data_IF_367590600462
#
_entry.id   IF_367590600462
#
_cell.length_a   1.000
_cell.length_b   1.000
_cell.length_c   1.000
_cell.angle_alpha   90.00
_cell.angle_beta   90.00
_cell.angle_gamma   90.00
#
_symmetry.space_group_name_H-M   'P 1'
#
loop_
_entity.id
_entity.type
_entity.pdbx_description
1 polymer ?
#
# COMPACT_ATOMS: atom_id res chain seq x y z
N UNK A 1 37.62 -33.70 -41.33
CA UNK A 1 38.35 -34.51 -42.42
C UNK A 1 37.30 -35.73 -43.01
N UNK A 2 37.15 -36.69 -42.47
CA UNK A 2 36.77 -37.58 -43.47
C UNK A 2 34.88 -37.30 -43.08
N UNK A 3 34.49 -37.02 -42.26
CA UNK A 3 33.21 -36.35 -42.33
C UNK A 3 32.83 -35.20 -42.94
N UNK A 4 33.61 -34.30 -43.13
CA UNK A 4 33.93 -33.55 -44.10
C UNK A 4 32.91 -33.27 -45.52
N UNK A 5 34.40 -34.23 -46.10
CA UNK A 5 34.16 -35.22 -46.96
C UNK A 5 32.86 -35.81 -47.19
N UNK A 6 32.07 -36.52 -46.07
CA UNK A 6 30.84 -37.15 -46.19
C UNK A 6 30.08 -36.90 -45.97
N UNK A 7 29.87 -35.36 -45.79
CA UNK A 7 29.00 -34.20 -45.79
C UNK A 7 28.98 -33.26 -47.17
N UNK A 8 29.97 -32.97 -47.97
CA UNK A 8 30.04 -32.47 -48.96
C UNK A 8 30.13 -33.86 -50.23
N UNK A 9 29.72 -34.84 -49.78
CA UNK A 9 29.38 -35.89 -50.79
C UNK A 9 27.99 -36.15 -50.69
N UNK A 10 27.07 -36.45 -49.15
CA UNK A 10 25.79 -35.97 -48.93
C UNK A 10 24.97 -34.44 -49.84
N UNK A 11 25.74 -33.54 -49.30
CA UNK A 11 25.39 -32.46 -50.06
C UNK A 11 25.32 -32.27 -51.86
N UNK A 12 26.81 -33.02 -52.02
CA UNK A 12 26.49 -32.91 -53.78
C UNK A 12 25.48 -33.78 -54.19
N UNK A 13 25.47 -35.21 -53.47
CA UNK A 13 24.51 -35.89 -53.86
C UNK A 13 23.02 -35.41 -53.67
N UNK A 14 22.98 -34.63 -52.48
CA UNK A 14 21.28 -34.38 -52.22
C UNK A 14 20.90 -33.16 -53.46
N UNK A 15 22.06 -32.34 -53.96
CA UNK A 15 21.67 -31.54 -55.23
C UNK A 15 21.39 -31.67 -55.95
N UNK A 16 21.54 -33.14 -56.41
CA UNK A 16 20.95 -33.53 -57.64
C UNK A 16 21.90 -33.13 -58.65
N UNK A 17 23.51 -33.55 -58.24
CA UNK A 17 24.23 -33.51 -59.33
C UNK A 17 24.12 -35.57 -59.88
N UNK A 18 24.18 -36.10 -58.89
CA UNK A 18 23.84 -37.05 -60.10
C UNK A 18 22.90 -37.45 -60.80
N UNK A 19 21.72 -37.07 -60.42
CA UNK A 19 20.89 -36.63 -61.61
C UNK A 19 21.09 -36.37 -63.10
N UNK A 20 21.80 -34.98 -63.10
CA UNK A 20 22.35 -34.50 -63.91
C UNK A 20 23.31 -35.54 -64.89
N UNK A 21 24.16 -35.71 -64.45
CA UNK A 21 25.24 -37.09 -64.71
C UNK A 21 24.44 -38.35 -65.40
N UNK A 22 23.17 -38.80 -64.83
CA UNK A 22 22.50 -39.53 -65.27
C UNK A 22 22.13 -39.00 -66.69
N UNK A 23 21.23 -37.81 -66.68
CA UNK A 23 20.84 -37.46 -68.09
C UNK A 23 21.88 -37.27 -69.00
N UNK A 24 22.37 -36.56 -68.71
CA UNK A 24 24.24 -36.53 -70.04
C UNK A 24 24.71 -37.80 -69.90
N UNK A 25 24.60 -39.57 -69.34
CA UNK A 25 24.98 -40.12 -69.74
C UNK A 25 23.72 -40.95 -70.51
N UNK A 26 22.32 -40.77 -70.26
CA UNK A 26 21.42 -41.21 -71.24
C UNK A 26 21.41 -40.50 -73.07
N UNK A 27 21.47 -39.18 -72.86
CA UNK A 27 22.09 -38.57 -73.88
C UNK A 27 22.84 -38.65 -74.85
N UNK A 28 24.23 -39.01 -74.35
CA UNK A 28 25.02 -39.47 -74.75
C UNK A 28 24.90 -41.58 -75.77
N UNK A 29 24.20 -42.17 -75.03
CA UNK A 29 23.29 -43.58 -75.24
C UNK A 29 22.30 -43.15 -76.42
N UNK A 30 21.90 -42.06 -76.61
CA UNK A 30 20.70 -42.17 -77.80
C UNK A 30 21.43 -41.34 -78.47
N UNK A 31 22.05 -40.20 -78.60
CA UNK A 31 23.28 -40.04 -79.83
C UNK A 31 23.60 -41.36 -80.81
N UNK A 32 24.27 -42.44 -79.49
CA UNK A 32 24.98 -43.38 -80.30
C UNK A 32 23.86 -44.71 -81.03
N UNK A 33 22.78 -44.57 -80.64
CA UNK A 33 21.43 -45.26 -81.03
C UNK A 33 20.75 -44.90 -82.37
N UNK A 34 21.12 -43.46 -82.76
CA UNK A 34 20.42 -42.71 -83.72
C UNK A 34 21.32 -43.33 -84.82
N UNK A 35 23.16 -43.48 -84.58
CA UNK A 35 23.65 -44.23 -85.85
C UNK A 35 23.47 -45.25 -86.27
N UNK A 36 22.97 -45.50 -87.48
CA UNK A 36 22.35 -46.68 -88.08
C UNK A 36 23.28 -47.85 -88.34
N UNK A 37 24.83 -46.93 -88.12
CA UNK A 37 25.94 -48.20 -88.24
C UNK A 37 26.49 -48.80 -86.88
N UNK A 38 25.80 -48.44 -85.89
CA UNK A 38 26.56 -48.55 -84.65
C UNK A 38 25.46 -49.34 -83.76
N UNK A 39 24.57 -49.43 -83.82
CA UNK A 39 23.22 -49.46 -83.02
C UNK A 39 23.13 -51.11 -82.09
N UNK A 40 24.03 -51.41 -81.34
CA UNK A 40 24.51 -52.35 -80.01
C UNK A 40 22.89 -52.42 -79.29
N UNK A 41 22.37 -53.47 -79.00
CA UNK A 41 21.28 -54.01 -78.30
C UNK A 41 21.94 -53.65 -76.96
N UNK A 42 23.02 -53.68 -76.48
CA UNK A 42 23.53 -53.66 -75.14
C UNK A 42 23.27 -51.86 -75.04
N UNK A 43 23.43 -50.95 -75.79
CA UNK A 43 23.07 -49.76 -75.54
C UNK A 43 21.71 -49.29 -75.58
N UNK A 44 20.89 -49.75 -76.24
CA UNK A 44 19.56 -49.90 -75.81
C UNK A 44 19.22 -50.78 -74.82
N UNK A 45 19.67 -51.13 -74.33
CA UNK A 45 19.02 -51.85 -72.99
C UNK A 45 19.62 -50.93 -71.76
N UNK A 46 20.74 -50.31 -72.06
CA UNK A 46 21.38 -49.11 -71.27
C UNK A 46 20.74 -47.71 -71.15
N UNK A 47 20.28 -47.55 -72.17
CA UNK A 47 19.56 -46.44 -72.52
C UNK A 47 18.12 -46.28 -71.33
N UNK A 48 17.55 -47.27 -71.96
CA UNK A 48 16.34 -48.02 -71.29
C UNK A 48 16.09 -48.13 -69.74
N UNK A 49 17.36 -48.71 -69.08
CA UNK A 49 17.52 -48.75 -67.66
C UNK A 49 18.05 -47.33 -67.13
N UNK A 50 18.27 -46.54 -67.54
CA UNK A 50 19.11 -44.84 -67.64
C UNK A 50 17.59 -44.29 -67.49
N UNK A 51 16.87 -44.38 -68.24
CA UNK A 51 15.43 -43.93 -68.71
C UNK A 51 14.18 -44.56 -67.44
N UNK A 52 14.26 -45.40 -66.89
CA UNK A 52 13.56 -46.18 -65.75
C UNK A 52 14.20 -45.47 -64.38
N UNK A 53 15.13 -45.38 -64.37
CA UNK A 53 16.32 -44.48 -63.23
C UNK A 53 15.88 -42.91 -62.75
N UNK A 54 15.85 -42.83 -64.11
CA UNK A 54 15.62 -41.06 -64.35
C UNK A 54 14.04 -41.21 -63.51
N UNK A 55 13.32 -41.34 -64.62
CA UNK A 55 11.80 -41.05 -64.24
C UNK A 55 11.71 -42.09 -62.52
N UNK A 56 12.06 -42.84 -61.93
CA UNK A 56 12.02 -43.36 -60.67
C UNK A 56 12.53 -41.92 -60.45
N UNK A 57 13.42 -41.65 -60.33
CA UNK A 57 13.85 -40.59 -59.35
C UNK A 57 12.96 -39.32 -59.68
N UNK A 58 12.38 -38.72 -60.57
CA UNK A 58 11.63 -37.80 -60.96
C UNK A 58 10.45 -38.14 -60.31
N UNK A 59 9.22 -39.21 -59.68
CA UNK A 59 8.20 -39.20 -58.82
C UNK A 59 9.21 -39.13 -57.84
N UNK A 60 9.62 -39.78 -57.07
CA UNK A 60 10.45 -39.50 -55.89
C UNK A 60 10.65 -38.18 -55.35
N UNK A 61 11.24 -37.14 -56.68
CA UNK A 61 11.40 -35.49 -56.38
C UNK A 61 10.19 -34.95 -56.04
N UNK A 62 8.55 -35.46 -56.72
CA UNK A 62 7.73 -35.42 -56.77
C UNK A 62 7.12 -35.51 -55.27
N UNK A 63 6.82 -36.86 -54.70
CA UNK A 63 6.78 -36.88 -53.57
C UNK A 63 7.23 -35.98 -52.67
N UNK A 64 8.45 -36.08 -52.64
CA UNK A 64 9.85 -35.18 -51.93
C UNK A 64 9.03 -33.31 -51.77
N UNK A 65 8.56 -32.78 -53.01
CA UNK A 65 8.34 -31.71 -53.17
C UNK A 65 7.06 -31.52 -52.17
N UNK A 66 6.11 -32.81 -52.62
CA UNK A 66 4.62 -32.45 -51.48
C UNK A 66 4.59 -32.50 -50.57
N UNK A 67 5.69 -33.33 -49.65
CA UNK A 67 5.87 -34.00 -48.76
C UNK A 67 6.28 -32.63 -47.98
N UNK A 68 7.43 -32.31 -48.38
CA UNK A 68 7.79 -30.50 -48.11
C UNK A 68 7.10 -29.64 -47.82
N UNK A 69 6.09 -29.53 -48.80
CA UNK A 69 4.82 -28.52 -49.10
C UNK A 69 4.03 -28.59 -47.62
N UNK A 70 3.69 -30.24 -47.65
CA UNK A 70 2.78 -30.44 -46.20
C UNK A 70 3.57 -30.00 -45.04
N UNK A 71 5.14 -30.01 -44.99
CA UNK A 71 5.47 -30.25 -43.44
C UNK A 71 5.69 -28.39 -43.47
N UNK A 72 6.21 -27.56 -44.45
CA UNK A 72 6.14 -26.18 -44.27
C UNK A 72 4.89 -25.38 -43.97
N UNK A 73 3.52 -26.47 -44.24
CA UNK A 73 2.25 -25.84 -43.39
C UNK A 73 2.27 -25.84 -41.93
N UNK A 74 2.73 -27.55 -41.94
CA UNK A 74 2.59 -27.51 -40.00
C UNK A 74 3.38 -26.57 -39.63
N UNK A 75 4.62 -26.87 -39.98
CA UNK A 75 5.36 -25.87 -38.99
C UNK A 75 4.96 -23.97 -39.31
N UNK A 76 4.18 -23.61 -40.27
CA UNK A 76 3.91 -22.18 -39.92
C UNK A 76 2.50 -22.34 -39.18
N UNK A 77 2.26 -23.28 -39.02
CA UNK A 77 0.49 -23.53 -38.03
C UNK A 77 1.33 -24.15 -36.57
N UNK A 78 2.54 -24.53 -36.52
CA UNK A 78 2.82 -24.71 -35.48
C UNK A 78 3.64 -23.20 -34.76
N UNK A 79 4.27 -22.62 -35.99
CA UNK A 79 4.86 -21.27 -35.06
C UNK A 79 3.19 -20.08 -34.74
N UNK A 80 2.44 -20.01 -35.39
CA UNK A 80 1.39 -19.33 -34.81
C UNK A 80 0.94 -19.75 -34.21
N UNK A 81 0.50 -21.14 -33.42
CA UNK A 81 0.25 -21.67 -32.11
C UNK A 81 1.16 -21.30 -31.01
N UNK A 82 2.59 -21.48 -31.08
CA UNK A 82 3.44 -21.28 -30.12
C UNK A 82 3.20 -19.27 -30.27
N UNK A 83 3.26 -18.30 -31.29
CA UNK A 83 3.06 -17.34 -30.60
C UNK A 83 1.62 -16.70 -30.22
N UNK A 84 0.65 -17.32 -30.36
CA UNK A 84 -0.39 -17.19 -29.58
C UNK A 84 -0.19 -18.04 -28.15
N UNK A 85 0.10 -18.86 -27.68
CA UNK A 85 0.37 -19.55 -26.66
C UNK A 85 1.50 -18.10 -25.56
N UNK A 86 2.14 -17.65 -26.56
CA UNK A 86 2.97 -16.75 -25.79
C UNK A 86 2.15 -15.25 -25.13
N UNK A 87 1.40 -14.89 -26.39
CA UNK A 87 0.28 -14.13 -25.67
C UNK A 87 0.14 -14.28 -25.27
N UNK A 88 -1.06 -15.22 -24.72
CA UNK A 88 -1.70 -15.58 -23.67
C UNK A 88 -1.11 -15.41 -22.39
N UNK A 89 0.45 -16.60 -22.15
CA UNK A 89 0.90 -16.18 -21.30
C UNK A 89 1.39 -14.97 -20.63
N UNK A 90 2.13 -14.05 -21.50
CA UNK A 90 2.55 -12.52 -21.24
C UNK A 90 1.37 -11.60 -21.02
N UNK A 91 0.00 -12.01 -21.07
CA UNK A 91 -1.52 -11.71 -20.65
C UNK A 91 -1.42 -12.26 -19.02
N UNK A 92 -1.76 -13.71 -18.68
CA UNK A 92 -1.31 -14.04 -17.41
C UNK A 92 -0.48 -13.76 -16.89
N UNK A 93 0.67 -13.02 -17.06
CA UNK A 93 2.15 -12.78 -16.14
C UNK A 93 1.75 -11.56 -15.60
N UNK A 94 0.77 -10.10 -16.97
CA UNK A 94 0.53 -8.76 -16.48
C UNK A 94 -0.19 -8.90 -15.32
N UNK A 95 -1.75 -10.00 -16.03
CA UNK A 95 -2.67 -10.38 -14.58
C UNK A 95 -2.04 -10.60 -13.15
N UNK A 96 -1.21 -11.56 -13.44
CA UNK A 96 -0.45 -11.98 -12.28
C UNK A 96 0.42 -11.06 -11.40
N UNK A 97 1.49 -10.05 -12.17
CA UNK A 97 1.97 -8.94 -11.04
C UNK A 97 1.09 -7.69 -10.80
N UNK A 98 -0.67 -7.74 -11.61
CA UNK A 98 -1.27 -6.76 -10.92
C UNK A 98 -2.24 -7.00 -9.51
N UNK A 99 -2.06 -8.28 -9.11
CA UNK A 99 -3.06 -9.02 -8.23
C UNK A 99 -1.57 -9.32 -7.45
N UNK A 100 -0.72 -9.72 -7.61
CA UNK A 100 0.48 -8.90 -6.78
C UNK A 100 1.03 -8.12 -6.17
N UNK A 101 0.88 -6.90 -6.81
CA UNK A 101 0.90 -5.65 -6.41
C UNK A 101 -0.09 -5.31 -5.43
N UNK A 102 -1.85 -5.36 -5.86
CA UNK A 102 -2.69 -5.25 -5.09
C UNK A 102 -2.53 -6.37 -3.80
N UNK A 103 -2.07 -7.20 -3.47
CA UNK A 103 -1.84 -8.45 -2.19
C UNK A 103 -0.98 -7.62 -1.52
N UNK A 104 0.39 -7.30 -2.13
CA UNK A 104 1.17 -6.71 -1.46
C UNK A 104 0.63 -5.17 -0.75
N UNK A 105 0.11 -4.65 -1.26
CA UNK A 105 -0.55 -3.16 -0.61
C UNK A 105 -1.93 -3.63 0.42
N UNK A 106 -2.28 -4.77 0.08
CA UNK A 106 -3.19 -5.15 1.34
C UNK A 106 -2.31 -5.56 2.54
N UNK A 107 -0.95 -6.39 2.55
CA UNK A 107 -0.63 -6.85 3.41
C UNK A 107 0.18 -5.50 3.82
N UNK A 108 0.04 -4.48 3.25
CA UNK A 108 1.03 -3.47 3.47
C UNK A 108 0.19 -3.03 4.54
N UNK A 109 -1.03 -2.66 4.40
CA UNK A 109 -2.02 -1.83 5.05
C UNK A 109 -2.12 -2.78 6.16
N UNK A 110 -2.46 -4.14 6.57
CA UNK A 110 -2.93 -4.98 7.58
C UNK A 110 -1.98 -5.06 8.44
N UNK A 111 -0.30 -4.59 8.04
CA UNK A 111 0.72 -4.41 8.98
C UNK A 111 0.61 -2.98 9.71
N UNK A 112 0.17 -2.25 8.91
CA UNK A 112 0.15 -0.45 9.40
C UNK A 112 -1.28 -0.60 10.32
N UNK A 113 -2.19 -1.36 10.31
CA UNK A 113 -3.48 -1.57 11.20
C UNK A 113 -3.31 -2.29 12.19
N UNK A 114 -2.48 -3.95 12.34
CA UNK A 114 -1.72 -4.18 13.20
C UNK A 114 -1.15 -3.08 14.58
N UNK A 115 0.08 -2.02 13.78
CA UNK A 115 0.35 -1.62 14.56
C UNK A 115 -0.58 -0.34 15.28
N UNK A 116 -1.85 -0.16 14.42
CA UNK A 116 -2.38 0.89 15.11
C UNK A 116 -3.03 0.66 16.43
N UNK A 117 -3.49 -0.58 15.89
CA UNK A 117 -4.46 -1.41 16.79
C UNK A 117 -3.21 -1.85 18.37
N UNK A 118 -2.30 -2.00 18.20
CA UNK A 118 -1.17 -2.09 19.13
C UNK A 118 -1.07 -0.88 20.14
N UNK A 119 -1.18 0.30 19.03
CA UNK A 119 -0.90 1.37 19.93
C UNK A 119 -2.03 1.59 20.70
N UNK A 120 -3.58 1.21 20.17
CA UNK A 120 -4.49 1.56 20.89
C UNK A 120 -5.26 0.65 22.02
N UNK A 121 -4.35 -0.47 21.95
CA UNK A 121 -4.14 -1.79 23.34
C UNK A 121 -3.77 -1.11 24.40
N UNK A 122 -2.99 0.09 24.25
CA UNK A 122 -1.94 0.18 25.22
C UNK A 122 -2.74 1.75 26.02
N UNK A 123 -3.91 2.02 25.06
CA UNK A 123 -4.70 3.02 25.77
C UNK A 123 -6.16 2.00 26.48
N UNK A 124 -6.84 3.03 27.48
CA UNK A 124 -7.57 2.46 28.47
C UNK A 124 -8.78 2.65 27.68
N UNK A 125 -9.59 1.76 27.54
CA UNK A 125 -10.91 1.62 27.38
C UNK A 125 -11.73 2.53 27.27
N UNK A 126 -12.59 3.20 26.12
CA UNK A 126 -13.34 4.39 26.58
C UNK A 126 -13.97 3.95 27.40
N UNK A 127 -14.74 3.06 27.38
CA UNK A 127 -15.78 3.18 28.10
C UNK A 127 -15.59 3.32 30.19
N UNK A 128 -14.21 2.78 30.23
CA UNK A 128 -13.29 3.03 31.82
C UNK A 128 -13.08 4.23 31.58
N UNK A 129 -12.67 4.94 30.43
CA UNK A 129 -12.22 6.68 30.40
C UNK A 129 -13.77 7.41 30.72
N UNK A 130 -14.65 6.72 30.03
CA UNK A 130 -16.34 7.35 30.33
C UNK A 130 -16.50 7.51 31.80
N UNK A 131 -16.53 5.86 32.30
CA UNK A 131 -17.07 5.95 33.67
C UNK A 131 -15.96 6.68 34.49
N UNK A 132 -14.78 6.75 34.63
CA UNK A 132 -13.93 7.36 35.73
C UNK A 132 -14.09 9.39 35.35
N UNK A 133 -14.57 9.81 34.13
CA UNK A 133 -15.28 11.15 33.71
C UNK A 133 -16.70 11.57 34.54
N UNK A 134 -17.06 10.55 34.76
CA UNK A 134 -18.80 10.28 34.95
C UNK A 134 -18.66 10.63 36.60
N UNK A 135 -17.94 9.49 37.02
CA UNK A 135 -17.57 9.27 38.71
C UNK A 135 -17.16 10.77 39.02
N UNK A 136 -15.71 11.15 38.23
CA UNK A 136 -14.77 12.64 38.88
C UNK A 136 -16.09 13.32 38.86
N UNK A 137 -17.05 13.75 37.64
CA UNK A 137 -17.54 15.18 37.46
C UNK A 137 -19.05 14.57 38.71
N UNK A 138 -19.33 13.67 39.12
CA UNK A 138 -20.22 13.53 40.23
C UNK A 138 -19.31 14.01 41.67
N UNK A 139 -18.56 13.65 41.69
CA UNK A 139 -17.17 14.07 42.96
C UNK A 139 -17.65 15.37 42.65
N UNK A 140 -17.08 16.21 41.89
CA UNK A 140 -16.57 17.57 41.48
C UNK A 140 -18.06 18.40 41.89
N UNK A 141 -19.69 17.61 41.71
CA UNK A 141 -20.76 18.33 42.15
C UNK A 141 -20.30 18.18 43.92
N UNK A 142 -20.74 17.12 44.13
CA UNK A 142 -20.76 16.86 45.52
C UNK A 142 -19.56 17.89 46.49
N UNK A 143 -18.33 18.00 45.65
CA UNK A 143 -17.26 18.87 46.01
C UNK A 143 -18.39 20.49 46.50
N UNK A 144 -19.08 20.87 45.08
CA UNK A 144 -19.09 22.38 45.03
C UNK A 144 -20.48 22.54 46.09
N UNK A 145 -21.47 21.27 46.28
CA UNK A 145 -22.09 21.66 47.39
C UNK A 145 -21.97 21.67 48.53
N UNK A 146 -21.12 21.21 48.76
CA UNK A 146 -20.49 20.98 50.29
C UNK A 146 -19.45 22.18 50.43
N UNK A 147 -18.97 22.95 49.31
CA UNK A 147 -18.42 24.23 50.02
C UNK A 147 -19.33 25.35 49.53
N UNK A 148 -20.37 24.67 48.97
CA UNK A 148 -21.58 26.24 49.38
C UNK A 148 -22.25 25.86 50.80
N UNK A 149 -22.60 24.82 50.93
CA UNK A 149 -22.86 24.72 52.46
C UNK A 149 -21.70 24.85 53.28
N UNK A 150 -20.38 24.68 53.17
CA UNK A 150 -19.52 25.91 53.93
C UNK A 150 -19.69 27.10 54.41
N UNK A 151 -19.71 27.61 52.94
CA UNK A 151 -19.74 29.20 52.70
C UNK A 151 -21.37 30.18 53.35
N UNK A 152 -22.40 28.93 53.80
CA UNK A 152 -23.70 29.24 54.52
C UNK A 152 -23.39 29.32 55.50
N UNK A 153 -22.71 28.29 56.04
CA UNK A 153 -22.65 28.33 57.75
C UNK A 153 -21.85 29.69 58.19
N UNK A 154 -20.75 29.28 57.51
CA UNK A 154 -19.30 31.04 57.51
C UNK A 154 -20.39 32.06 58.11
N UNK A 155 -21.24 32.47 56.92
CA UNK A 155 -22.01 33.59 56.58
C UNK A 155 -22.94 33.54 57.78
N UNK A 156 -23.54 32.47 58.20
CA UNK A 156 -24.50 32.62 59.48
C UNK A 156 -23.63 33.01 60.95
N UNK A 157 -23.05 32.23 61.03
CA UNK A 157 -22.05 32.19 62.07
C UNK A 157 -21.05 33.88 61.97
N UNK A 158 -20.86 34.68 60.99
CA UNK A 158 -20.67 36.24 60.87
C UNK A 158 -21.20 36.85 61.22
N UNK A 159 -22.67 36.53 60.73
CA UNK A 159 -23.85 37.14 61.25
C UNK A 159 -24.26 36.74 62.79
N UNK A 160 -24.29 36.00 63.73
CA UNK A 160 -24.17 36.07 64.76
C UNK A 160 -23.35 36.90 65.51
N UNK A 161 -21.73 36.50 64.95
CA UNK A 161 -20.79 37.44 65.91
C UNK A 161 -21.31 38.86 65.32
N UNK A 162 -21.91 39.22 63.99
CA UNK A 162 -22.31 40.32 64.15
C UNK A 162 -23.04 41.01 65.40
N UNK A 163 -24.06 40.66 65.14
CA UNK A 163 -25.48 40.51 66.15
C UNK A 163 -24.90 40.26 67.55
N UNK A 164 -23.84 39.56 67.99
CA UNK A 164 -23.01 39.44 69.74
C UNK A 164 -22.48 40.78 69.83
N UNK A 165 -21.70 41.22 68.40
CA UNK A 165 -20.98 42.42 68.66
C UNK A 165 -22.04 43.77 68.95
N UNK A 166 -23.02 43.71 68.10
CA UNK A 166 -24.48 44.92 68.52
C UNK A 166 -24.51 44.88 69.61
N UNK A 167 -25.09 43.62 70.42
CA UNK A 167 -25.75 43.21 71.88
C UNK A 167 -24.40 43.80 72.80
N UNK A 168 -23.18 43.66 72.31
CA UNK A 168 -21.90 43.88 73.37
C UNK A 168 -21.83 45.30 73.18
N UNK A 169 -21.61 46.03 72.48
CA UNK A 169 -21.64 47.32 72.29
C UNK A 169 -23.08 48.29 72.75
N UNK A 170 -24.40 47.51 73.01
CA UNK A 170 -25.48 48.50 73.63
C UNK A 170 -25.35 47.60 75.16
N UNK A 171 -24.73 46.65 75.68
CA UNK A 171 -24.34 47.04 76.72
C UNK A 171 -23.66 47.94 77.33
N UNK A 172 -22.25 47.72 76.75
CA UNK A 172 -21.14 48.82 76.72
C UNK A 172 -21.53 50.23 77.32
N UNK A 173 -22.65 50.82 75.80
CA UNK A 173 -23.60 51.80 76.11
C UNK A 173 -24.20 52.02 77.47
N UNK A 174 -24.83 51.21 77.89
CA UNK A 174 -25.62 50.76 78.84
C UNK A 174 -24.92 51.06 80.28
N UNK A 175 -23.79 50.27 79.97
CA UNK A 175 -22.92 50.60 81.28
C UNK A 175 -22.40 51.70 81.36
N UNK A 176 -22.21 52.45 80.28
CA UNK A 176 -21.87 53.98 80.05
C UNK A 176 -22.65 55.11 81.08
N UNK A 177 -23.83 54.26 80.19
CA UNK A 177 -25.16 55.67 80.35
C UNK A 177 -25.46 55.17 82.54
N UNK A 178 -25.67 54.07 83.12
CA UNK A 178 -25.51 53.86 84.19
C UNK A 178 -24.16 54.38 84.97
N UNK A 179 -23.07 54.17 84.46
CA UNK A 179 -21.94 55.07 85.27
C UNK A 179 -22.23 56.58 85.06
N UNK A 180 -23.16 56.98 84.29
CA UNK A 180 -23.49 58.00 84.04
C UNK A 180 -24.09 59.19 84.77
N UNK A 181 -25.50 58.27 85.12
CA UNK A 181 -26.32 58.36 85.78
C UNK A 181 -25.77 58.34 87.65
N UNK A 182 -24.54 57.83 88.09
CA UNK A 182 -24.29 57.89 89.01
C UNK A 182 -23.13 59.11 89.21
N UNK A 183 -22.84 59.60 88.08
CA UNK A 183 -21.06 60.50 88.02
C UNK A 183 -22.02 62.02 86.80
N UNK A 184 -23.53 62.04 87.62
CA UNK A 184 -24.09 63.86 86.70
C UNK A 184 -23.53 64.71 87.47
N UNK A 185 -22.62 65.06 88.05
CA UNK A 185 -21.70 66.50 87.58
C UNK A 185 -20.87 67.16 86.81
N UNK A 186 -21.26 67.49 85.77
CA UNK A 186 -20.30 67.89 84.88
C UNK A 186 -19.32 68.28 84.89
N UNK A 187 -18.67 69.46 83.45
CA UNK A 187 -18.55 68.64 81.81
C UNK A 187 -17.57 68.92 81.37
N UNK A 188 -17.15 68.49 80.30
CA UNK A 188 -16.81 69.10 79.01
C UNK A 188 -15.74 68.83 77.81
N UNK A 189 -15.88 68.67 76.79
CA UNK A 189 -15.32 69.26 75.30
C UNK A 189 -14.16 68.51 75.37
N UNK A 190 -13.87 67.89 74.10
CA UNK A 190 -13.16 67.94 72.72
C UNK A 190 -13.10 66.89 72.05
N UNK A 191 -13.69 67.28 70.62
CA UNK A 191 -13.56 67.47 69.24
C UNK A 191 -13.04 65.80 68.43
N UNK A 192 -14.15 65.67 67.74
CA UNK A 192 -14.24 65.74 66.15
C UNK A 192 -12.37 65.69 65.84
N UNK A 193 -11.81 64.80 64.36
CA UNK A 193 -12.71 64.58 63.25
C UNK A 193 -11.95 62.92 62.84
N UNK A 194 -12.87 62.13 62.37
CA UNK A 194 -12.51 61.65 60.72
C UNK A 194 -11.70 61.77 59.84
N UNK A 195 -11.26 60.72 59.24
CA UNK A 195 -11.80 59.76 58.33
C UNK A 195 -10.84 59.09 57.68
N UNK A 196 -11.03 57.99 56.85
CA UNK A 196 -10.82 57.40 56.05
C UNK A 196 -9.32 56.59 55.62
N UNK A 197 -8.69 55.96 54.75
CA UNK A 197 -8.94 54.72 53.79
C UNK A 197 -8.26 55.21 53.22
N UNK A 198 -7.20 53.86 52.73
CA UNK A 198 -7.30 53.71 51.24
C UNK A 198 -6.37 51.88 51.20
N UNK A 199 -6.97 51.41 50.07
CA UNK A 199 -6.02 50.12 49.71
C UNK A 199 -4.96 50.69 48.93
N UNK A 200 -3.86 49.71 48.89
CA UNK A 200 -3.28 49.60 47.75
C UNK A 200 -2.62 48.13 47.08
N UNK A 201 -2.80 47.62 46.52
CA UNK A 201 -2.67 46.29 45.58
C UNK A 201 -1.13 46.21 45.46
N UNK A 202 -0.77 44.97 45.83
CA UNK A 202 0.90 44.19 45.68
C UNK A 202 0.68 43.89 44.00
N UNK A 203 0.65 44.30 42.90
CA UNK A 203 0.88 44.00 41.49
C UNK A 203 2.59 43.37 41.73
N UNK A 204 2.38 41.86 40.84
CA UNK A 204 3.61 41.25 40.87
C UNK A 204 2.67 40.61 39.74
N UNK A 205 3.28 40.99 38.39
CA UNK A 205 4.22 40.10 37.51
C UNK A 205 4.02 38.88 36.87
N UNK A 206 3.78 38.94 35.81
CA UNK A 206 3.90 38.73 34.41
C UNK A 206 4.51 36.53 34.30
N UNK A 207 3.89 35.72 34.23
CA UNK A 207 4.40 34.71 32.91
C UNK A 207 3.58 34.07 32.56
N UNK A 208 4.04 34.77 31.20
CA UNK A 208 3.54 34.50 29.74
C UNK A 208 3.59 33.16 29.14
N UNK A 209 2.44 32.61 28.65
CA UNK A 209 1.84 31.97 27.64
C UNK A 209 3.22 31.16 26.79
N UNK A 210 3.32 29.55 26.90
CA UNK A 210 3.14 28.85 25.82
C UNK A 210 2.27 27.89 25.29
N UNK A 211 1.81 28.33 24.34
CA UNK A 211 0.78 27.18 23.62
C UNK A 211 1.17 26.73 22.09
N UNK A 212 1.28 25.69 21.77
CA UNK A 212 1.45 25.31 20.34
C UNK A 212 3.21 25.44 19.67
N UNK A 213 3.30 24.12 19.33
CA UNK A 213 3.16 23.74 17.35
C UNK A 213 3.46 22.41 16.88
N UNK A 214 3.10 21.38 16.76
CA UNK A 214 2.91 20.32 16.37
C UNK A 214 3.67 20.45 14.78
N UNK A 215 5.17 20.09 14.47
CA UNK A 215 5.46 19.89 13.23
C UNK A 215 6.09 18.52 13.25
#
# INVERSE_FOLDING_TARGET
MREDVLLRKLLADGEGTGEERRFQLLNGCLRLLRNANTVSKAEAVKALRLMDSLELSMRKQREIAEMTKRQTREYEKMAERVDKEIAISREKMAQAKADLAAARLVRKNRKEYALLVGMIEDLPSRAETTRKLEDMQEELVHQQERQQQLEARLSERRNHLHALNIILANFQKLLADEDNELSNDAPNELGEKKEEGDDDDHSNKERSSETMDMG
#
